data_IF_313696892245
#
_entry.id   IF_313696892245
#
_cell.length_a   1.000
_cell.length_b   1.000
_cell.length_c   1.000
_cell.angle_alpha   90.00
_cell.angle_beta   90.00
_cell.angle_gamma   90.00
#
_symmetry.space_group_name_H-M   'P 1'
#
loop_
_entity.id
_entity.type
_entity.pdbx_description
1 polymer ?
#
# COMPACT_ATOMS: atom_id res chain seq x y z
N UNK A 1 -15.43 -11.87 -26.06
CA UNK A 1 -16.10 -10.88 -25.24
C UNK A 1 -15.25 -9.77 -24.56
N UNK A 2 -14.90 -8.71 -25.28
CA UNK A 2 -14.00 -7.58 -24.90
C UNK A 2 -14.75 -6.37 -24.25
N UNK A 3 -14.42 -6.48 -22.93
CA UNK A 3 -15.26 -5.51 -22.28
C UNK A 3 -14.17 -4.10 -22.39
N UNK A 4 -14.49 -3.73 -23.12
CA UNK A 4 -13.16 -2.21 -23.32
C UNK A 4 -14.24 -1.15 -22.28
N UNK A 5 -13.51 -0.86 -21.23
CA UNK A 5 -14.20 0.19 -20.39
C UNK A 5 -13.27 1.62 -20.72
N UNK A 6 -14.23 2.49 -21.88
CA UNK A 6 -14.10 3.28 -22.37
C UNK A 6 -14.21 4.77 -21.47
N UNK A 7 -13.20 5.27 -21.00
CA UNK A 7 -13.58 7.23 -20.26
C UNK A 7 -14.62 7.19 -19.11
N UNK A 8 -14.44 6.16 -18.40
CA UNK A 8 -15.83 6.57 -17.34
C UNK A 8 -15.01 7.00 -16.29
N UNK A 9 -15.45 8.54 -15.51
CA UNK A 9 -15.18 9.55 -14.82
C UNK A 9 -16.07 9.11 -13.75
N UNK A 10 -16.12 7.50 -13.02
CA UNK A 10 -16.81 7.62 -12.08
C UNK A 10 -15.89 7.76 -11.00
N UNK A 11 -17.04 8.61 -10.05
CA UNK A 11 -16.79 9.17 -9.00
C UNK A 11 -17.68 8.42 -8.20
N UNK A 12 -16.85 7.22 -7.71
CA UNK A 12 -17.63 6.49 -6.25
C UNK A 12 -17.42 7.14 -4.96
N UNK A 13 -18.30 7.28 -4.25
CA UNK A 13 -18.69 7.73 -3.12
C UNK A 13 -18.10 6.45 -2.41
N UNK A 14 -17.09 7.22 -0.88
CA UNK A 14 -16.63 5.70 0.36
C UNK A 14 -17.50 4.85 0.42
N UNK A 15 -18.95 4.85 0.64
CA UNK A 15 -19.97 3.78 0.89
C UNK A 15 -19.97 2.96 -0.61
N UNK A 16 -19.77 3.65 -1.78
CA UNK A 16 -19.68 2.63 -2.94
C UNK A 16 -18.51 1.87 -3.32
N UNK A 17 -17.86 2.26 -2.87
CA UNK A 17 -16.63 1.65 -2.93
C UNK A 17 -16.52 0.50 -1.73
N UNK A 18 -16.63 0.71 -1.06
CA UNK A 18 -16.69 -0.20 0.43
C UNK A 18 -17.38 -1.37 -0.15
N UNK A 19 -19.08 -1.35 -0.46
CA UNK A 19 -20.00 -2.18 -1.10
C UNK A 19 -19.31 -2.91 -2.06
N UNK A 20 -18.84 -2.50 -3.25
CA UNK A 20 -18.08 -3.36 -4.31
C UNK A 20 -16.79 -3.59 -3.67
N UNK A 21 -16.01 -3.02 -2.89
CA UNK A 21 -14.82 -4.09 -2.56
C UNK A 21 -15.51 -5.19 -1.53
N UNK A 22 -16.70 -5.32 -0.93
CA UNK A 22 -17.06 -5.92 0.16
C UNK A 22 -17.15 -7.69 -1.10
N UNK A 23 -17.32 -7.35 -2.55
CA UNK A 23 -18.33 -8.41 -3.41
C UNK A 23 -16.46 -9.28 -3.44
N UNK A 24 -15.74 -8.81 -3.45
CA UNK A 24 -14.70 -9.39 -3.75
C UNK A 24 -13.93 -10.48 -2.71
N UNK A 25 -13.30 -11.47 -3.36
CA UNK A 25 -12.92 -12.65 -2.56
C UNK A 25 -11.89 -11.99 -1.92
N UNK A 26 -11.15 -12.56 -0.73
CA UNK A 26 -10.58 -12.44 0.28
C UNK A 26 -8.75 -11.98 -0.66
N UNK A 27 -8.92 -12.58 -1.60
CA UNK A 27 -7.38 -12.46 -1.77
C UNK A 27 -7.42 -11.52 -2.99
N UNK A 28 -8.24 -11.09 -3.64
CA UNK A 28 -8.23 -10.03 -4.33
C UNK A 28 -8.66 -8.69 -3.34
N UNK A 29 -9.46 -8.90 -2.49
CA UNK A 29 -9.53 -7.64 -1.29
C UNK A 29 -7.59 -7.27 -0.95
N UNK A 30 -6.99 -8.35 -0.74
CA UNK A 30 -5.72 -8.33 -0.39
C UNK A 30 -4.93 -7.51 -1.45
N UNK A 31 -4.93 -8.32 -2.39
CA UNK A 31 -4.26 -7.19 -4.10
C UNK A 31 -4.67 -6.29 -3.43
N UNK A 32 -6.33 -5.50 -3.91
CA UNK A 32 -6.70 -4.18 -3.87
C UNK A 32 -6.04 -3.41 -2.46
N UNK A 33 -6.14 -4.10 -1.91
CA UNK A 33 -5.42 -3.11 -0.36
C UNK A 33 -3.83 -2.89 -0.58
N UNK A 34 -3.09 -3.48 -0.60
CA UNK A 34 -1.72 -3.50 -1.36
C UNK A 34 -1.65 -2.46 -2.60
N UNK A 35 -2.37 -2.23 -3.22
CA UNK A 35 -2.16 -1.45 -4.25
C UNK A 35 -2.43 -0.11 -4.12
N UNK A 36 -3.62 0.37 -2.85
CA UNK A 36 -4.19 1.40 -2.18
C UNK A 36 -2.58 1.67 -1.35
N UNK A 37 -2.49 0.85 -0.63
CA UNK A 37 -1.60 0.99 0.40
C UNK A 37 -0.14 1.47 -0.58
N UNK A 38 0.26 0.53 -0.95
CA UNK A 38 1.39 1.24 -2.23
C UNK A 38 1.29 2.45 -2.81
N UNK A 39 -0.01 2.85 -3.64
CA UNK A 39 0.11 3.90 -4.53
C UNK A 39 0.02 5.22 -3.30
N UNK A 40 -0.41 4.98 -2.53
CA UNK A 40 -1.14 6.08 -1.32
C UNK A 40 0.38 6.50 -0.63
N UNK A 41 0.88 5.72 0.01
CA UNK A 41 2.48 5.44 1.36
C UNK A 41 3.09 5.68 -0.25
N UNK A 42 3.46 5.35 -1.35
CA UNK A 42 4.49 5.68 -2.12
C UNK A 42 5.46 6.81 -1.89
N UNK A 43 4.51 8.12 -2.16
CA UNK A 43 5.14 9.75 -2.42
C UNK A 43 5.94 9.36 -0.71
N UNK A 44 5.08 9.04 0.32
CA UNK A 44 5.89 9.14 1.86
C UNK A 44 7.08 8.22 2.07
N UNK A 45 6.99 6.86 1.47
CA UNK A 45 8.15 6.20 1.48
C UNK A 45 9.40 6.58 0.69
N UNK A 46 8.82 7.11 -0.25
CA UNK A 46 10.22 8.02 -1.57
C UNK A 46 10.61 8.96 -0.72
N UNK A 47 10.03 10.20 0.30
CA UNK A 47 10.32 10.80 1.11
C UNK A 47 11.34 10.10 1.53
N UNK A 48 10.95 8.95 2.37
CA UNK A 48 11.65 8.44 3.61
C UNK A 48 13.08 7.99 3.45
N UNK A 49 12.49 7.02 2.37
CA UNK A 49 14.07 6.93 1.40
C UNK A 49 15.16 7.51 0.88
N UNK A 50 14.75 8.88 0.86
CA UNK A 50 15.44 9.81 0.07
C UNK A 50 16.25 10.81 1.72
N UNK A 51 15.66 10.66 2.79
CA UNK A 51 16.06 11.01 3.93
C UNK A 51 16.69 9.99 4.71
N UNK A 52 16.53 8.84 4.59
CA UNK A 52 17.59 7.96 4.94
C UNK A 52 19.09 7.79 4.53
N UNK A 53 19.82 7.73 5.78
CA UNK A 53 21.38 7.73 5.60
C UNK A 53 21.81 6.46 4.66
N UNK A 54 22.40 6.68 3.78
CA UNK A 54 23.29 5.94 2.75
C UNK A 54 24.25 4.81 3.40
N UNK A 55 23.67 4.25 4.70
CA UNK A 55 24.57 3.44 5.41
C UNK A 55 24.14 1.98 5.45
N UNK A 56 25.04 1.19 4.82
CA UNK A 56 25.88 -0.18 4.80
C UNK A 56 25.20 -0.42 6.51
N UNK A 57 23.69 -1.21 6.70
CA UNK A 57 23.72 -2.03 8.16
C UNK A 57 23.93 -3.55 7.74
N UNK A 58 24.38 -3.80 8.81
CA UNK A 58 23.87 -5.51 8.45
C UNK A 58 22.21 -5.84 8.96
N UNK A 59 22.39 -7.39 8.68
CA UNK A 59 20.96 -7.92 9.28
C UNK A 59 20.74 -8.02 10.77
N UNK A 60 21.48 -8.06 11.28
CA UNK A 60 21.62 -8.15 12.91
C UNK A 60 21.26 -6.38 13.57
N UNK A 61 21.79 -5.52 12.84
CA UNK A 61 21.96 -4.33 13.42
C UNK A 61 20.26 -4.00 12.99
N UNK A 62 19.67 -4.12 11.79
CA UNK A 62 18.11 -3.89 11.32
C UNK A 62 17.42 -4.27 11.79
N UNK A 63 17.86 -5.88 12.20
CA UNK A 63 16.33 -6.24 13.19
C UNK A 63 16.74 -5.78 14.61
N UNK A 64 17.86 -5.43 15.47
CA UNK A 64 17.84 -4.98 16.34
C UNK A 64 16.95 -3.59 16.79
N UNK A 65 17.52 -2.55 15.84
CA UNK A 65 16.35 -1.22 15.99
C UNK A 65 15.08 -1.82 15.41
N UNK A 66 14.74 -2.80 14.63
CA UNK A 66 13.08 -2.92 14.76
C UNK A 66 12.51 -3.80 16.05
N UNK A 67 13.18 -4.15 16.56
CA UNK A 67 12.77 -4.41 17.92
C UNK A 67 12.59 -3.47 19.52
N UNK A 68 13.26 -2.50 19.17
CA UNK A 68 13.73 -1.18 19.51
C UNK A 68 12.19 -0.18 19.53
N UNK A 69 11.91 -0.09 18.03
CA UNK A 69 10.82 0.55 18.01
C UNK A 69 9.45 -0.10 18.31
N UNK A 70 9.54 -1.70 17.56
CA UNK A 70 7.64 -2.48 18.19
C UNK A 70 7.66 -2.60 19.95
N UNK A 71 8.35 -3.05 21.17
CA UNK A 71 8.60 -3.16 22.32
C UNK A 71 8.82 -2.15 22.94
N UNK A 72 8.59 -0.97 22.50
CA UNK A 72 8.86 0.24 23.67
C UNK A 72 7.31 0.38 24.29
#
# INVERSE_FOLDING_TARGET
>A
MEIVISDSNIKLSTVEFIKIFNLFSIEDKKQITQSIYSDTLKGEWDILDSELPNIEMSEEEIISEIQQVRYK
#
